data_IF_714888443612
#
_entry.id   IF_714888443612
#
_cell.length_a   1.000
_cell.length_b   1.000
_cell.length_c   1.000
_cell.angle_alpha   90.00
_cell.angle_beta   90.00
_cell.angle_gamma   90.00
#
_symmetry.space_group_name_H-M   'P 1'
#
loop_
_entity.id
_entity.type
_entity.pdbx_description
1 polymer ?
#
# COMPACT_ATOMS: atom_id res chain seq x y z
N UNK A 1 -12.98 51.79 -66.66
CA UNK A 1 -13.99 51.04 -67.40
C UNK A 1 -13.92 49.89 -66.23
N UNK A 2 -14.82 49.27 -65.44
CA UNK A 2 -15.31 47.88 -64.87
C UNK A 2 -13.79 46.78 -64.42
N UNK A 3 -13.42 46.00 -63.47
CA UNK A 3 -14.37 46.14 -62.28
C UNK A 3 -13.73 44.22 -61.54
N UNK A 4 -13.60 44.35 -60.48
CA UNK A 4 -14.09 43.07 -59.35
C UNK A 4 -12.90 42.56 -59.20
N UNK A 5 -12.28 42.13 -58.07
CA UNK A 5 -12.75 41.72 -56.73
C UNK A 5 -11.85 41.77 -55.60
N UNK A 6 -12.04 42.44 -54.67
CA UNK A 6 -12.66 41.59 -53.14
C UNK A 6 -12.65 40.52 -52.89
N UNK A 7 -11.05 40.46 -51.80
CA UNK A 7 -11.33 40.11 -50.14
C UNK A 7 -10.08 39.66 -49.86
N UNK A 8 -9.97 40.24 -48.32
CA UNK A 8 -9.01 39.78 -46.98
C UNK A 8 -9.52 38.61 -46.82
N UNK A 9 -8.74 38.49 -45.75
CA UNK A 9 -8.97 37.77 -44.38
C UNK A 9 -7.57 37.78 -43.40
N UNK A 10 -7.59 38.93 -42.66
CA UNK A 10 -6.16 39.16 -41.93
C UNK A 10 -7.14 37.98 -40.55
N UNK A 11 -6.85 37.04 -40.11
CA UNK A 11 -6.78 36.78 -38.55
C UNK A 11 -6.22 35.75 -38.15
N UNK A 12 -4.90 36.24 -37.36
CA UNK A 12 -4.13 35.34 -36.61
C UNK A 12 -4.94 34.73 -35.51
N UNK A 13 -4.91 33.59 -35.16
CA UNK A 13 -6.02 32.77 -34.03
C UNK A 13 -5.34 33.39 -32.96
N UNK A 14 -6.32 34.26 -31.88
CA UNK A 14 -6.34 33.97 -30.46
C UNK A 14 -6.96 32.79 -30.12
N UNK A 15 -6.23 31.66 -29.68
CA UNK A 15 -6.96 30.56 -29.40
C UNK A 15 -5.61 30.34 -27.79
N UNK A 16 -5.80 31.18 -26.97
CA UNK A 16 -5.15 30.36 -26.06
C UNK A 16 -6.12 31.23 -24.76
N UNK A 17 -6.68 30.84 -23.87
CA UNK A 17 -7.57 31.08 -22.73
C UNK A 17 -9.23 31.10 -22.38
N UNK A 18 -9.51 29.93 -23.01
CA UNK A 18 -10.41 29.48 -22.63
C UNK A 18 -11.14 28.14 -22.58
N UNK A 19 -10.64 27.38 -21.11
CA UNK A 19 -11.30 26.30 -20.58
C UNK A 19 -12.99 26.28 -20.96
N UNK A 20 -13.26 25.99 -21.24
CA UNK A 20 -14.74 25.27 -20.88
C UNK A 20 -15.06 23.85 -20.47
N UNK A 21 -14.83 23.73 -19.70
CA UNK A 21 -16.01 22.47 -18.41
C UNK A 21 -16.90 22.15 -19.03
N UNK A 22 -17.42 22.06 -20.14
CA UNK A 22 -18.84 21.85 -20.72
C UNK A 22 -18.95 20.79 -21.83
N UNK A 23 -19.41 20.20 -21.64
CA UNK A 23 -19.84 18.53 -22.49
C UNK A 23 -19.38 19.05 -23.96
N UNK A 24 -18.69 17.93 -24.53
CA UNK A 24 -19.06 18.16 -25.96
C UNK A 24 -20.03 17.35 -26.55
N UNK A 25 -20.91 18.13 -27.44
CA UNK A 25 -21.65 17.15 -28.21
C UNK A 25 -21.18 16.78 -29.06
N UNK A 26 -21.15 15.55 -29.24
CA UNK A 26 -20.60 15.12 -30.67
C UNK A 26 -21.55 14.14 -31.70
N UNK A 27 -21.28 14.51 -32.85
CA UNK A 27 -22.57 13.75 -33.73
C UNK A 27 -22.00 12.21 -33.86
N UNK A 28 -23.02 11.51 -33.42
CA UNK A 28 -22.56 9.85 -33.83
C UNK A 28 -22.43 9.74 -35.44
N UNK A 29 -21.28 8.76 -35.78
CA UNK A 29 -21.25 8.79 -37.28
C UNK A 29 -21.42 7.50 -37.94
N UNK A 30 -23.00 7.31 -37.36
CA UNK A 30 -23.44 6.27 -37.93
C UNK A 30 -25.11 6.41 -37.85
N UNK A 31 -25.75 7.42 -37.39
CA UNK A 31 -26.71 8.00 -37.33
C UNK A 31 -26.98 9.29 -37.30
N UNK A 32 -25.95 10.10 -37.37
CA UNK A 32 -26.16 10.98 -37.26
C UNK A 32 -27.26 12.32 -35.50
N UNK A 33 -27.07 11.50 -34.74
CA UNK A 33 -27.29 11.99 -33.90
C UNK A 33 -26.66 12.70 -32.84
N UNK A 34 -27.32 13.60 -31.73
CA UNK A 34 -26.13 14.44 -31.30
C UNK A 34 -25.97 13.99 -29.94
N UNK A 35 -24.83 13.23 -29.89
CA UNK A 35 -24.54 12.15 -28.51
C UNK A 35 -23.77 13.20 -27.49
N UNK A 36 -24.23 13.29 -26.35
CA UNK A 36 -23.48 14.00 -25.08
C UNK A 36 -22.47 13.01 -24.49
N UNK A 37 -20.91 13.26 -24.99
CA UNK A 37 -19.93 12.17 -24.67
C UNK A 37 -19.55 12.98 -23.87
N UNK A 38 -19.75 12.47 -22.51
CA UNK A 38 -18.68 12.47 -20.91
C UNK A 38 -17.50 12.27 -21.47
N UNK A 39 -16.85 13.97 -21.42
CA UNK A 39 -15.54 14.22 -21.47
C UNK A 39 -14.82 13.36 -20.36
N UNK A 40 -13.83 12.45 -21.03
CA UNK A 40 -12.86 11.46 -19.87
C UNK A 40 -12.40 12.52 -19.19
N UNK A 41 -12.86 12.09 -17.77
CA UNK A 41 -12.27 13.00 -16.79
C UNK A 41 -10.09 12.87 -16.84
N UNK A 42 -10.38 14.26 -16.18
CA UNK A 42 -8.62 14.38 -16.65
C UNK A 42 -8.14 13.16 -15.67
N UNK A 43 -7.00 12.50 -16.22
CA UNK A 43 -6.25 11.42 -15.56
C UNK A 43 -5.11 12.24 -14.95
N UNK A 44 -4.98 12.19 -13.57
CA UNK A 44 -4.48 13.04 -12.33
C UNK A 44 -3.55 12.34 -11.62
N UNK A 45 -3.19 10.93 -12.25
CA UNK A 45 -2.30 9.73 -11.91
C UNK A 45 -2.45 10.02 -10.24
N UNK A 46 -1.32 9.25 -9.95
CA UNK A 46 -0.93 9.33 -8.60
C UNK A 46 -0.18 10.32 -7.97
N UNK A 47 -0.81 10.53 -6.78
CA UNK A 47 -0.64 11.65 -6.37
C UNK A 47 0.99 12.01 -6.27
N UNK A 48 1.50 13.39 -6.21
CA UNK A 48 3.05 13.62 -5.96
C UNK A 48 3.41 13.47 -4.50
N UNK A 49 2.82 14.01 -3.64
CA UNK A 49 2.79 13.87 -2.15
C UNK A 49 1.50 13.19 -1.77
N UNK A 50 1.31 11.60 -1.75
CA UNK A 50 0.20 11.05 -0.67
C UNK A 50 0.85 11.33 0.81
N UNK A 51 -0.29 11.84 1.34
CA UNK A 51 -0.59 11.37 2.76
C UNK A 51 -1.10 10.40 3.03
N UNK A 52 -0.33 8.61 3.02
CA UNK A 52 -0.79 7.41 2.99
C UNK A 52 -1.50 7.16 4.52
N UNK A 53 -2.19 6.31 4.67
CA UNK A 53 -3.10 6.51 5.88
C UNK A 53 -3.51 4.47 6.59
N UNK A 54 -2.67 3.87 7.18
CA UNK A 54 -2.71 2.93 7.25
C UNK A 54 -3.89 2.30 7.30
N UNK A 55 -4.02 0.62 7.52
CA UNK A 55 -5.30 -0.03 7.67
C UNK A 55 -4.88 -0.97 8.37
N UNK A 56 -5.53 -1.05 9.44
CA UNK A 56 -5.77 -2.30 10.40
C UNK A 56 -7.30 -2.78 10.47
N UNK A 57 -7.32 -4.37 10.81
CA UNK A 57 -8.29 -4.86 10.46
C UNK A 57 -9.03 -4.90 12.37
N UNK A 58 -10.34 -4.72 12.40
CA UNK A 58 -11.41 -4.78 13.41
C UNK A 58 -10.86 -6.05 14.73
N UNK A 59 -10.77 -7.04 14.08
CA UNK A 59 -10.69 -8.35 15.08
C UNK A 59 -9.07 -8.26 15.45
N UNK A 60 -8.31 -7.49 15.15
CA UNK A 60 -6.81 -7.64 15.33
C UNK A 60 -6.62 -6.18 16.53
N UNK A 61 -7.68 -5.45 16.92
CA UNK A 61 -7.95 -4.72 17.82
C UNK A 61 -9.10 -4.87 18.97
N UNK A 62 -9.08 -5.76 18.80
CA UNK A 62 -10.43 -6.72 20.31
C UNK A 62 -11.72 -5.97 19.54
N UNK A 63 -12.83 -5.81 18.25
CA UNK A 63 -13.48 -5.40 17.78
C UNK A 63 -14.42 -6.20 16.88
N UNK A 64 -14.94 -6.87 17.83
CA UNK A 64 -15.99 -8.57 17.26
C UNK A 64 -16.90 -8.24 15.87
N UNK A 65 -16.51 -7.62 14.90
CA UNK A 65 -17.32 -7.63 13.91
C UNK A 65 -15.51 -7.32 12.66
N UNK A 66 -16.29 -7.65 11.23
CA UNK A 66 -15.28 -7.60 10.10
C UNK A 66 -15.38 -6.63 9.41
N UNK A 67 -14.38 -5.57 9.40
CA UNK A 67 -13.87 -4.51 8.81
C UNK A 67 -12.46 -4.07 9.34
N UNK A 68 -12.53 -2.56 8.46
CA UNK A 68 -11.26 -2.13 8.52
C UNK A 68 -11.01 -0.27 9.79
N UNK A 69 -10.26 -0.64 10.43
CA UNK A 69 -9.85 0.83 10.66
C UNK A 69 -8.42 1.68 10.04
N UNK A 70 -9.43 3.03 9.61
CA UNK A 70 -8.03 4.14 8.79
C UNK A 70 -7.37 4.53 10.54
N UNK A 71 -5.87 4.71 10.10
CA UNK A 71 -5.36 5.34 10.68
C UNK A 71 -5.40 6.84 10.81
N UNK A 72 -5.69 7.91 11.52
CA UNK A 72 -6.03 9.05 11.79
C UNK A 72 -4.84 10.31 12.40
N UNK A 73 -4.86 9.69 13.57
CA UNK A 73 -3.93 10.36 14.43
C UNK A 73 -3.59 9.97 15.38
N UNK A 74 -2.13 10.31 16.29
CA UNK A 74 -1.64 9.86 17.53
C UNK A 74 -2.36 10.39 18.28
N UNK A 75 -3.32 9.81 19.32
CA UNK A 75 -3.82 10.55 20.48
C UNK A 75 -2.90 11.26 21.49
N UNK A 76 -2.64 12.47 21.70
CA UNK A 76 -1.44 13.21 22.49
C UNK A 76 -1.47 12.97 24.04
N UNK A 77 -0.53 12.41 24.91
CA UNK A 77 -0.43 11.39 25.94
C UNK A 77 -1.79 12.18 27.00
N UNK A 78 -1.40 13.91 27.32
CA UNK A 78 -2.47 14.96 27.70
C UNK A 78 -4.00 14.83 27.48
N UNK A 79 -4.57 14.64 26.03
CA UNK A 79 -5.74 14.34 26.00
C UNK A 79 -6.08 12.93 26.14
N UNK A 80 -5.27 11.46 26.38
CA UNK A 80 -5.77 10.43 26.29
C UNK A 80 -6.66 10.04 28.35
N UNK A 81 -7.85 10.43 27.60
CA UNK A 81 -8.73 10.18 29.03
C UNK A 81 -9.57 8.76 28.49
N UNK A 82 -9.03 7.75 27.88
CA UNK A 82 -9.58 6.62 26.94
C UNK A 82 -8.62 5.61 27.95
N UNK A 83 -7.20 5.96 27.92
CA UNK A 83 -6.21 4.99 28.36
C UNK A 83 -5.59 5.46 29.87
N UNK A 84 -6.36 5.39 30.91
CA UNK A 84 -5.62 6.19 31.93
C UNK A 84 -5.17 5.04 33.03
N UNK A 85 -4.25 5.61 34.22
CA UNK A 85 -3.43 4.56 34.91
C UNK A 85 -3.28 3.42 34.72
N UNK A 86 -3.48 2.37 35.12
CA UNK A 86 -3.27 0.69 34.68
C UNK A 86 -3.57 0.29 33.29
N UNK A 87 -4.43 0.92 33.12
CA UNK A 87 -5.22 1.32 31.39
C UNK A 87 -4.12 1.44 30.58
N UNK A 88 -3.51 2.55 31.24
CA UNK A 88 -2.27 2.63 29.86
C UNK A 88 -0.93 1.98 29.80
N UNK A 89 -0.84 0.61 30.27
CA UNK A 89 -0.11 -0.50 29.81
C UNK A 89 -0.74 -1.73 29.15
N UNK A 90 -2.12 -1.42 29.01
CA UNK A 90 -2.67 -2.69 28.57
C UNK A 90 -3.21 -1.94 26.89
N UNK A 91 -2.99 -2.96 26.39
CA UNK A 91 -3.88 -3.10 24.72
C UNK A 91 -5.29 -3.08 25.10
N UNK A 92 -6.35 -2.29 24.58
CA UNK A 92 -7.53 -2.24 24.24
C UNK A 92 -8.16 -1.34 23.23
N UNK A 93 -9.21 -0.82 22.94
CA UNK A 93 -10.21 -0.16 22.12
C UNK A 93 -11.51 0.39 22.95
N UNK A 94 -11.45 1.25 22.93
CA UNK A 94 -12.47 2.04 23.24
C UNK A 94 -13.29 3.43 22.40
N UNK A 95 -14.58 3.11 22.25
CA UNK A 95 -15.44 4.01 21.27
C UNK A 95 -14.94 5.37 21.60
N UNK A 96 -15.14 6.56 20.86
CA UNK A 96 -14.25 7.89 20.54
C UNK A 96 -16.05 8.61 20.21
N UNK A 97 -16.39 9.57 21.24
CA UNK A 97 -17.46 10.28 20.43
C UNK A 97 -17.16 11.47 19.02
N UNK A 98 -17.96 11.20 17.77
CA UNK A 98 -17.76 11.66 17.28
C UNK A 98 -16.81 13.41 17.29
N UNK A 99 -17.68 14.28 17.86
CA UNK A 99 -17.58 15.91 18.23
C UNK A 99 -15.89 15.99 19.39
N UNK A 100 -15.76 14.75 19.79
CA UNK A 100 -13.93 14.35 20.39
C UNK A 100 -13.38 14.49 19.16
N UNK A 101 -13.23 13.83 17.88
CA UNK A 101 -12.30 13.23 17.05
C UNK A 101 -11.67 14.18 17.12
N UNK A 102 -11.70 15.70 16.61
CA UNK A 102 -11.33 16.90 15.83
C UNK A 102 -10.42 17.09 17.14
N UNK A 103 -11.13 17.19 18.27
CA UNK A 103 -10.19 17.78 19.49
C UNK A 103 -8.67 16.73 19.69
N UNK A 104 -9.24 15.53 19.50
CA UNK A 104 -8.05 14.34 19.96
C UNK A 104 -7.28 13.97 18.24
N UNK A 105 -7.03 14.72 17.38
CA UNK A 105 -6.01 14.84 15.76
C UNK A 105 -6.74 14.67 14.54
N UNK A 106 -8.04 14.13 14.86
CA UNK A 106 -8.64 13.93 13.53
C UNK A 106 -8.89 15.07 12.39
N UNK A 107 -7.95 14.85 11.10
CA UNK A 107 -8.40 15.50 9.88
C UNK A 107 -9.46 16.28 9.83
N UNK A 108 -9.72 16.88 9.37
CA UNK A 108 -10.77 18.20 8.18
C UNK A 108 -11.21 16.76 7.34
N UNK A 109 -12.79 16.49 7.71
CA UNK A 109 -13.26 15.60 6.64
C UNK A 109 -13.16 16.30 5.25
N UNK A 110 -13.04 17.58 4.99
CA UNK A 110 -13.05 18.51 3.43
C UNK A 110 -12.21 17.90 2.96
N UNK A 111 -10.84 17.65 3.41
CA UNK A 111 -10.36 16.36 2.15
C UNK A 111 -10.78 15.27 2.52
N UNK A 112 -11.36 14.36 1.26
CA UNK A 112 -11.78 12.92 1.44
C UNK A 112 -10.48 11.66 1.84
N UNK A 113 -10.95 10.85 2.08
CA UNK A 113 -10.54 9.83 2.02
C UNK A 113 -10.13 8.87 0.79
N UNK A 114 -9.71 8.21 0.42
CA UNK A 114 -9.13 7.51 -1.18
C UNK A 114 -9.01 5.99 -0.36
N UNK A 115 -9.69 4.50 -0.89
CA UNK A 115 -9.17 3.88 -0.55
C UNK A 115 -9.20 2.72 -1.59
N UNK A 116 -7.77 2.36 -1.85
CA UNK A 116 -7.73 1.10 -3.35
C UNK A 116 -8.14 -0.39 -2.31
N UNK A 117 -9.19 -0.61 -2.39
CA UNK A 117 -9.99 -1.72 -1.72
C UNK A 117 -8.62 -3.61 -2.68
N UNK A 118 -9.01 -3.52 -3.56
CA UNK A 118 -8.33 -4.69 -4.63
C UNK A 118 -7.14 -3.80 -5.58
N UNK A 119 -6.50 -5.17 -5.92
CA UNK A 119 -5.57 -5.02 -7.52
C UNK A 119 -6.07 -4.30 -8.42
N UNK A 120 -5.91 -3.53 -8.97
CA UNK A 120 -5.77 -3.12 -10.48
C UNK A 120 -7.37 -2.19 -10.53
N UNK A 121 -7.90 -2.15 -9.38
CA UNK A 121 -9.02 -0.97 -9.23
C UNK A 121 -9.12 0.40 -9.14
N UNK A 122 -9.64 0.91 -9.68
CA UNK A 122 -9.63 2.43 -9.36
C UNK A 122 -9.80 2.50 -7.68
N UNK A 123 -9.62 3.81 -7.21
CA UNK A 123 -9.57 4.26 -5.47
C UNK A 123 -11.48 4.54 -5.77
N UNK A 124 -11.58 4.28 -4.24
CA UNK A 124 -13.16 4.66 -4.16
C UNK A 124 -12.65 5.49 -2.85
N UNK A 125 -14.27 6.43 -3.10
CA UNK A 125 -14.23 7.12 -1.54
C UNK A 125 -14.36 6.69 -0.39
N UNK A 126 -14.01 7.24 0.77
CA UNK A 126 -14.26 6.56 2.16
C UNK A 126 -14.75 7.39 2.92
N UNK A 127 -15.76 7.35 3.82
CA UNK A 127 -16.21 8.49 4.89
C UNK A 127 -15.80 7.68 6.23
N UNK A 128 -15.58 8.44 6.97
CA UNK A 128 -15.19 7.46 8.48
C UNK A 128 -16.99 7.95 9.24
N UNK A 129 -17.33 6.75 9.70
CA UNK A 129 -18.20 6.81 9.97
C UNK A 129 -18.50 6.26 11.66
N UNK A 130 -17.33 5.67 12.71
CA UNK A 130 -16.99 5.72 13.81
C UNK A 130 -15.80 5.78 13.97
N UNK A 131 -15.68 6.07 15.51
CA UNK A 131 -13.96 6.58 15.92
C UNK A 131 -13.75 5.95 16.91
N UNK A 132 -12.29 5.46 16.94
CA UNK A 132 -11.63 4.39 18.11
C UNK A 132 -10.56 4.76 18.62
N UNK A 133 -10.75 5.05 20.29
CA UNK A 133 -9.62 4.76 21.22
C UNK A 133 -8.70 3.67 20.92
N UNK A 134 -7.32 3.59 20.41
CA UNK A 134 -6.78 2.08 20.25
C UNK A 134 -5.70 2.14 20.75
N UNK A 135 -5.07 0.86 21.58
CA UNK A 135 -3.63 0.72 22.01
C UNK A 135 -3.49 -0.45 21.34
N UNK A 136 -2.39 -0.81 20.83
CA UNK A 136 -1.78 -2.23 20.51
C UNK A 136 -0.63 -2.29 21.10
N UNK A 137 -0.04 -3.81 21.13
CA UNK A 137 0.97 -3.99 21.30
C UNK A 137 1.69 -3.57 22.87
N UNK A 138 2.84 -4.52 23.51
CA UNK A 138 3.01 -4.64 23.93
C UNK A 138 4.88 -3.58 24.68
N UNK A 139 4.95 -2.94 24.22
CA UNK A 139 6.22 -2.42 24.87
C UNK A 139 6.41 -0.56 23.97
N UNK A 140 7.20 -0.01 24.58
CA UNK A 140 7.58 1.49 25.28
C UNK A 140 7.02 3.03 24.34
N UNK A 141 6.46 2.97 23.00
CA UNK A 141 6.08 4.00 22.56
C UNK A 141 4.77 3.99 23.10
N UNK A 142 3.76 3.09 23.62
CA UNK A 142 2.60 3.22 24.66
C UNK A 142 1.58 4.14 24.14
N UNK A 143 1.28 4.24 22.70
CA UNK A 143 0.28 5.26 21.89
C UNK A 143 -0.28 5.14 21.62
N UNK A 144 -1.82 6.01 21.84
CA UNK A 144 -2.94 5.63 21.55
C UNK A 144 -2.97 6.17 20.27
N UNK A 145 -3.84 5.47 19.63
CA UNK A 145 -3.90 6.12 17.75
C UNK A 145 -5.59 6.04 17.89
N UNK A 146 -5.73 7.48 17.28
CA UNK A 146 -7.09 7.26 17.04
C UNK A 146 -7.56 6.63 15.37
N UNK A 147 -8.21 5.63 15.24
CA UNK A 147 -8.36 5.37 14.01
C UNK A 147 -10.17 5.43 13.87
N UNK A 148 -10.78 5.20 12.82
CA UNK A 148 -11.88 5.99 11.96
C UNK A 148 -12.17 4.46 11.76
N UNK A 149 -13.19 3.96 12.01
CA UNK A 149 -14.51 2.87 10.67
C UNK A 149 -14.75 3.69 9.68
N UNK A 150 -14.43 3.14 8.47
CA UNK A 150 -14.70 3.84 7.25
C UNK A 150 -15.95 3.15 6.70
N UNK A 151 -16.63 3.52 6.03
CA UNK A 151 -17.47 3.20 4.89
C UNK A 151 -17.08 3.57 3.65
N UNK A 152 -17.15 2.29 2.68
CA UNK A 152 -16.00 2.52 1.47
C UNK A 152 -17.03 1.99 0.37
N UNK A 153 -17.24 3.00 -0.74
CA UNK A 153 -17.68 2.56 -1.79
C UNK A 153 -17.76 1.22 -3.09
N UNK A 154 -16.59 1.08 -2.84
CA UNK A 154 -16.64 -0.78 -3.19
C UNK A 154 -15.85 -1.61 -2.54
N UNK A 155 -15.71 -2.57 -3.10
CA UNK A 155 -15.79 -4.03 -2.09
C UNK A 155 -13.98 -3.76 -1.67
N UNK A 156 -14.02 -3.94 -0.37
CA UNK A 156 -12.83 -4.37 0.57
C UNK A 156 -11.94 -6.26 0.30
N UNK A 157 -11.16 -6.02 0.08
CA UNK A 157 -10.89 -7.78 0.14
C UNK A 157 -11.09 -7.66 2.08
N UNK A 158 -11.46 -9.16 2.29
CA UNK A 158 -11.46 -9.14 3.54
C UNK A 158 -10.72 -9.31 4.92
N UNK A 159 -10.02 -8.78 5.96
CA UNK A 159 -9.14 -8.74 6.51
C UNK A 159 -8.75 -10.28 6.54
N UNK A 160 -7.57 -10.63 6.61
CA UNK A 160 -6.79 -11.94 7.22
C UNK A 160 -5.45 -12.35 5.88
N UNK A 161 -5.22 -11.51 5.18
CA UNK A 161 -4.21 -11.79 4.30
C UNK A 161 -3.64 -10.17 4.41
N UNK A 162 -2.40 -10.27 4.42
CA UNK A 162 -1.41 -9.40 4.29
C UNK A 162 -0.75 -8.76 3.53
N UNK A 163 -1.28 -9.33 2.34
CA UNK A 163 -0.71 -9.22 0.90
C UNK A 163 -2.33 -8.31 -0.19
N UNK A 164 -3.58 -8.43 0.42
CA UNK A 164 -4.65 -8.21 0.67
C UNK A 164 -5.38 -6.81 1.83
N UNK A 165 -4.17 -6.58 2.78
CA UNK A 165 -4.26 -4.93 3.40
C UNK A 165 -4.79 -3.78 2.51
N UNK A 166 -6.01 -2.88 2.48
CA UNK A 166 -5.89 -2.10 1.72
C UNK A 166 -5.45 -0.88 1.67
N UNK A 167 -5.06 0.11 1.03
CA UNK A 167 -4.07 1.33 1.30
C UNK A 167 -5.14 2.59 0.96
N UNK A 168 -5.03 3.26 1.96
CA UNK A 168 -5.92 4.56 1.78
C UNK A 168 -4.95 5.51 1.77
N UNK A 169 -5.23 6.60 1.02
CA UNK A 169 -4.82 8.37 1.17
C UNK A 169 -5.77 9.15 1.51
N UNK A 170 -5.14 10.32 1.87
CA UNK A 170 -5.83 11.53 1.91
C UNK A 170 -5.17 12.37 1.10
N UNK A 171 -6.20 12.89 0.58
CA UNK A 171 -5.61 14.52 -0.34
C UNK A 171 -7.18 15.05 -1.27
N UNK A 172 -7.15 16.37 -1.43
CA UNK A 172 -8.05 16.79 -2.20
C UNK A 172 -8.60 16.91 -3.38
N UNK A 173 -7.86 15.44 -4.35
CA UNK A 173 -8.28 15.56 -5.74
C UNK A 173 -8.28 13.63 -5.52
N UNK A 174 -9.76 13.37 -6.30
CA UNK A 174 -9.83 12.07 -6.75
C UNK A 174 -8.20 11.49 -7.60
N UNK A 175 -7.84 10.66 -7.01
CA UNK A 175 -6.48 9.67 -7.94
C UNK A 175 -6.59 9.22 -8.87
N UNK A 176 -7.44 10.10 -10.15
CA UNK A 176 -7.93 9.28 -11.25
C UNK A 176 -6.52 8.19 -12.00
N UNK A 177 -6.85 7.73 -12.65
CA UNK A 177 -6.07 6.64 -13.13
C UNK A 177 -4.63 5.81 -12.43
N UNK A 178 -4.54 6.71 -11.19
CA UNK A 178 -4.17 5.75 -10.29
C UNK A 178 -4.28 4.05 -10.03
N UNK A 179 -3.41 2.94 -9.59
CA UNK A 179 -3.81 2.20 -9.61
C UNK A 179 -3.11 1.16 -8.45
N UNK A 180 -3.58 0.70 -7.51
CA UNK A 180 -2.79 -0.35 -6.38
C UNK A 180 -2.39 -2.00 -7.11
N UNK A 181 -1.44 -2.18 -7.70
CA UNK A 181 -0.98 -3.39 -8.22
C UNK A 181 -0.16 -3.90 -7.24
N UNK A 182 -0.71 -5.67 -6.98
CA UNK A 182 0.15 -6.21 -6.21
C UNK A 182 1.56 -7.51 -7.23
N UNK A 183 2.10 -7.47 -6.26
CA UNK A 183 3.09 -8.38 -6.58
C UNK A 183 2.01 -9.77 -7.69
N UNK A 184 1.88 -9.82 -8.58
CA UNK A 184 1.72 -11.44 -9.72
C UNK A 184 2.39 -12.22 -10.14
N UNK A 185 3.97 -11.68 -9.94
CA UNK A 185 5.38 -13.29 -10.55
C UNK A 185 5.57 -13.62 -8.94
N UNK A 186 4.74 -14.85 -8.41
CA UNK A 186 5.85 -15.13 -7.83
C UNK A 186 6.44 -16.36 -8.17
N UNK A 187 7.74 -16.92 -7.42
CA UNK A 187 8.27 -17.66 -7.97
C UNK A 187 8.68 -18.52 -6.48
N UNK A 188 8.09 -19.58 -6.73
CA UNK A 188 8.38 -20.76 -5.22
C UNK A 188 8.89 -21.70 -5.45
N UNK A 189 9.90 -22.34 -4.69
CA UNK A 189 10.72 -23.62 -4.55
C UNK A 189 10.81 -24.22 -3.33
N UNK A 190 11.09 -25.81 -3.30
CA UNK A 190 11.91 -26.30 -2.21
C UNK A 190 12.77 -26.49 -2.41
N UNK A 191 13.56 -27.19 -1.57
CA UNK A 191 15.15 -27.26 -0.80
C UNK A 191 15.76 -27.99 -2.52
N UNK A 192 15.30 -28.63 -3.38
CA UNK A 192 15.71 -29.43 -4.49
C UNK A 192 16.24 -28.49 -5.74
N UNK A 193 14.99 -27.35 -5.75
CA UNK A 193 14.90 -26.58 -6.56
C UNK A 193 16.47 -25.62 -6.65
N UNK A 194 17.28 -25.56 -5.53
CA UNK A 194 18.08 -24.45 -5.53
C UNK A 194 16.91 -22.92 -5.13
N UNK A 195 18.10 -22.22 -4.78
CA UNK A 195 17.62 -20.45 -4.68
C UNK A 195 18.30 -20.05 -5.77
N UNK A 196 17.78 -19.13 -7.02
CA UNK A 196 18.02 -18.41 -7.80
C UNK A 196 19.73 -17.41 -7.24
N UNK A 197 20.70 -17.42 -8.28
CA UNK A 197 22.46 -17.11 -7.68
C UNK A 197 21.85 -15.82 -6.76
N UNK A 198 21.43 -14.51 -7.91
CA UNK A 198 21.35 -13.21 -7.02
C UNK A 198 20.79 -13.07 -5.19
N UNK A 199 19.83 -14.33 -5.48
CA UNK A 199 19.40 -14.18 -4.07
C UNK A 199 20.27 -15.12 -2.70
N UNK A 200 20.61 -16.19 -3.45
CA UNK A 200 21.68 -17.17 -2.91
C UNK A 200 22.63 -16.75 -2.10
N UNK A 201 23.41 -15.02 -2.27
CA UNK A 201 24.20 -14.65 -1.59
C UNK A 201 23.93 -14.11 -0.39
N UNK A 202 22.76 -13.70 -0.34
CA UNK A 202 21.84 -13.04 0.75
C UNK A 202 20.91 -13.46 2.06
N UNK A 203 21.20 -15.15 1.62
CA UNK A 203 20.52 -15.73 2.44
C UNK A 203 21.62 -16.51 3.49
N UNK A 204 21.61 -16.48 4.73
CA UNK A 204 23.37 -16.89 5.69
C UNK A 204 22.84 -18.11 5.30
N UNK A 205 24.24 -19.08 5.57
CA UNK A 205 24.25 -20.29 5.74
C UNK A 205 23.27 -20.88 7.45
N UNK A 206 22.69 -21.69 7.54
CA UNK A 206 21.94 -22.53 8.32
C UNK A 206 22.34 -23.57 8.63
N UNK A 207 22.15 -24.00 10.14
CA UNK A 207 23.04 -24.99 10.64
C UNK A 207 22.28 -26.77 10.29
N UNK A 208 20.84 -26.25 10.32
CA UNK A 208 20.09 -27.31 9.93
C UNK A 208 20.34 -27.60 8.18
N UNK A 209 20.13 -28.96 7.89
CA UNK A 209 20.26 -29.19 6.97
C UNK A 209 19.01 -31.02 6.55
N UNK A 210 19.13 -31.30 5.32
CA UNK A 210 18.35 -32.76 5.40
C UNK A 210 19.02 -33.48 5.67
N UNK A 211 18.43 -34.82 6.91
CA UNK A 211 17.23 -34.99 6.35
C UNK A 211 16.27 -34.36 7.41
N UNK A 212 16.40 -33.65 8.27
CA UNK A 212 16.49 -32.84 9.58
C UNK A 212 15.47 -32.15 9.19
N UNK A 213 15.68 -30.96 8.37
CA UNK A 213 15.12 -29.85 8.32
C UNK A 213 15.05 -29.64 6.30
N UNK A 214 13.89 -29.24 5.93
CA UNK A 214 13.44 -28.91 4.86
C UNK A 214 13.34 -27.44 4.66
N UNK A 215 13.57 -26.91 3.66
CA UNK A 215 13.10 -25.29 3.12
C UNK A 215 12.21 -25.31 1.83
N UNK A 216 11.59 -23.99 1.96
CA UNK A 216 10.87 -23.65 1.17
C UNK A 216 11.21 -22.02 0.95
N UNK A 217 11.10 -21.63 -0.15
CA UNK A 217 11.20 -20.06 -0.39
C UNK A 217 10.13 -19.24 -1.63
N UNK A 218 9.89 -18.27 -1.52
CA UNK A 218 9.00 -17.57 -2.34
C UNK A 218 9.51 -16.22 -2.57
N UNK A 219 9.83 -15.77 -3.74
CA UNK A 219 10.31 -14.54 -4.21
C UNK A 219 9.20 -14.24 -5.34
N UNK A 220 8.60 -12.54 -5.08
CA UNK A 220 8.25 -11.68 -6.22
C UNK A 220 8.74 -10.33 -5.83
N UNK A 221 8.13 -9.51 -7.11
CA UNK A 221 8.73 -8.03 -7.05
C UNK A 221 7.89 -7.69 -8.34
N UNK A 222 7.85 -6.20 -7.87
CA UNK A 222 7.04 -4.98 -8.85
C UNK A 222 8.76 -4.33 -9.24
N UNK A 223 7.88 -4.34 -10.72
CA UNK A 223 8.85 -3.48 -11.86
C UNK A 223 8.17 -2.31 -12.24
N UNK A 224 8.81 -1.40 -12.90
CA UNK A 224 8.65 -0.08 -13.29
C UNK A 224 8.32 -0.41 -15.34
N UNK A 225 8.92 -2.02 -15.50
CA UNK A 225 8.86 -2.59 -16.85
C UNK A 225 9.81 -3.44 -16.99
N UNK A 226 10.19 -3.99 -17.89
CA UNK A 226 11.32 -4.80 -18.16
C UNK A 226 12.73 -4.67 -18.15
N UNK A 227 13.28 -3.54 -18.13
CA UNK A 227 14.63 -3.04 -18.26
C UNK A 227 15.05 -1.81 -16.95
N UNK A 228 13.45 -1.81 -16.30
CA UNK A 228 13.45 -1.04 -14.80
C UNK A 228 13.91 -1.27 -13.67
N UNK A 229 13.93 -0.20 -12.72
CA UNK A 229 14.22 -0.57 -11.40
C UNK A 229 12.93 -1.33 -10.81
N UNK A 230 13.31 -2.16 -9.52
CA UNK A 230 12.19 -2.93 -8.95
C UNK A 230 12.51 -3.24 -7.43
N UNK A 231 11.45 -3.40 -6.79
CA UNK A 231 11.65 -4.09 -5.45
C UNK A 231 11.25 -5.37 -5.52
N UNK A 232 11.95 -6.41 -5.00
CA UNK A 232 11.64 -7.82 -4.72
C UNK A 232 11.71 -8.53 -3.29
N UNK A 233 10.53 -9.19 -2.89
CA UNK A 233 10.53 -9.72 -1.73
C UNK A 233 11.23 -11.47 -1.86
N UNK A 234 12.38 -11.47 -0.84
CA UNK A 234 12.24 -12.79 -0.90
C UNK A 234 11.90 -13.52 0.83
N UNK A 235 11.13 -14.61 1.40
CA UNK A 235 11.38 -14.86 1.96
C UNK A 235 11.45 -16.46 2.27
N UNK A 236 11.82 -17.04 3.00
CA UNK A 236 12.61 -18.25 2.52
C UNK A 236 12.31 -18.81 4.61
N UNK A 237 11.78 -19.98 4.55
CA UNK A 237 10.99 -20.55 5.38
C UNK A 237 11.80 -22.52 5.85
N UNK A 238 12.67 -22.18 6.81
CA UNK A 238 13.42 -23.65 7.73
C UNK A 238 12.47 -24.26 8.08
N UNK A 239 12.10 -25.46 7.61
CA UNK A 239 10.89 -25.97 8.46
C UNK A 239 11.81 -27.35 8.89
N UNK A 240 11.97 -27.44 10.51
CA UNK A 240 12.24 -27.97 11.42
C UNK A 240 11.02 -29.53 11.56
N UNK A 241 11.48 -30.54 11.58
CA UNK A 241 10.55 -31.81 11.34
C UNK A 241 10.75 -32.31 12.63
N UNK A 242 9.06 -32.37 13.25
CA UNK A 242 8.73 -32.48 14.43
C UNK A 242 7.73 -33.19 14.32
N UNK A 243 7.67 -34.64 14.50
CA UNK A 243 7.07 -35.85 13.82
C UNK A 243 6.42 -35.54 12.67
N UNK A 244 5.36 -36.64 12.62
CA UNK A 244 4.72 -36.64 10.58
C UNK A 244 3.93 -36.29 9.71
N UNK A 245 2.97 -34.87 10.34
CA UNK A 245 2.65 -34.10 10.00
C UNK A 245 3.07 -32.54 9.57
N UNK A 246 3.84 -33.01 8.18
CA UNK A 246 4.62 -31.42 7.88
C UNK A 246 3.63 -30.49 7.98
N UNK A 247 2.37 -30.05 8.30
CA UNK A 247 1.76 -28.72 8.29
C UNK A 247 1.92 -28.50 9.77
N UNK A 248 2.66 -29.04 10.57
CA UNK A 248 3.01 -28.52 11.96
C UNK A 248 4.40 -28.15 12.61
N UNK A 249 5.00 -28.35 11.41
CA UNK A 249 6.72 -28.08 11.68
C UNK A 249 6.76 -27.32 12.30
N UNK A 250 7.95 -26.47 12.86
CA UNK A 250 8.28 -25.64 13.51
C UNK A 250 9.10 -25.04 12.55
N UNK A 251 9.18 -23.44 12.28
CA UNK A 251 9.11 -22.72 11.33
C UNK A 251 10.18 -21.61 11.32
N UNK A 252 11.55 -21.61 11.16
CA UNK A 252 12.61 -20.44 11.15
C UNK A 252 12.08 -19.86 9.49
N UNK A 253 11.67 -18.53 9.71
CA UNK A 253 12.15 -17.83 8.64
C UNK A 253 13.09 -16.50 8.24
N UNK A 254 13.16 -16.17 7.35
CA UNK A 254 14.23 -15.16 6.58
C UNK A 254 12.83 -14.69 5.65
N UNK A 255 12.80 -12.97 5.95
CA UNK A 255 12.23 -12.12 5.11
C UNK A 255 12.99 -10.57 4.58
N UNK A 256 13.18 -10.92 3.21
CA UNK A 256 14.15 -9.48 3.31
C UNK A 256 13.95 -8.72 1.97
N UNK A 257 13.79 -7.82 1.85
CA UNK A 257 13.45 -6.93 0.67
C UNK A 257 14.45 -6.37 -0.07
N UNK A 258 14.70 -6.45 -1.67
CA UNK A 258 15.98 -5.96 -2.22
C UNK A 258 15.03 -5.14 -3.44
N UNK A 259 15.92 -4.26 -3.74
CA UNK A 259 16.07 -3.51 -4.88
C UNK A 259 16.86 -3.71 -5.42
N UNK A 260 16.38 -3.56 -6.98
CA UNK A 260 17.70 -3.60 -8.49
C UNK A 260 17.34 -2.43 -8.63
N UNK A 261 18.27 -1.85 -9.48
CA UNK A 261 18.52 -0.35 -9.84
C UNK A 261 18.18 -0.98 -11.57
N UNK A 262 17.83 0.13 -12.53
CA UNK A 262 17.76 0.03 -14.16
C UNK A 262 19.40 -0.28 -14.65
N UNK A 263 20.41 -0.17 -14.07
CA UNK A 263 21.69 0.03 -14.53
C UNK A 263 22.24 -1.26 -13.85
N UNK A 264 21.40 -1.59 -13.34
CA UNK A 264 22.66 -3.05 -12.49
C UNK A 264 21.73 -4.33 -12.14
N UNK A 265 22.65 -5.13 -12.42
CA UNK A 265 21.97 -6.73 -12.76
C UNK A 265 21.68 -7.17 -10.66
N UNK A 266 23.16 -6.52 -9.92
CA UNK A 266 23.03 -6.70 -8.37
C UNK A 266 21.68 -6.56 -8.05
N UNK A 267 21.35 -7.34 -7.08
CA UNK A 267 20.26 -7.01 -5.88
C UNK A 267 20.74 -5.92 -4.73
N UNK A 268 19.86 -5.27 -4.04
CA UNK A 268 20.40 -4.54 -2.83
C UNK A 268 19.83 -4.84 -1.55
N UNK A 269 20.33 -5.07 -0.66
CA UNK A 269 19.23 -5.18 0.41
C UNK A 269 18.54 -3.50 0.75
N UNK A 270 17.43 -3.39 0.75
CA UNK A 270 16.50 -2.37 0.79
C UNK A 270 16.31 -1.83 2.50
N UNK A 271 16.78 -0.70 3.06
CA UNK A 271 16.52 -0.38 4.56
C UNK A 271 15.99 0.81 4.87
N UNK A 272 15.21 0.98 5.45
CA UNK A 272 14.81 -0.01 6.32
C UNK A 272 13.78 -0.98 5.06
N UNK A 273 13.87 -2.59 5.57
CA UNK A 273 13.20 -3.45 5.19
C UNK A 273 11.66 -4.02 4.99
N UNK A 274 11.20 -4.83 5.02
CA UNK A 274 10.05 -5.20 5.17
C UNK A 274 9.24 -6.07 4.03
N UNK A 275 8.26 -6.72 4.47
CA UNK A 275 7.84 -7.23 3.70
C UNK A 275 6.53 -6.35 2.22
N UNK A 276 7.01 -6.68 1.14
CA UNK A 276 6.34 -6.00 -0.23
C UNK A 276 4.92 -6.53 -0.40
N UNK A 277 3.87 -5.79 -0.32
CA UNK A 277 2.62 -5.89 -0.56
C UNK A 277 2.09 -4.76 -1.92
N UNK A 278 2.58 -4.04 -2.37
CA UNK A 278 2.33 -3.71 -3.84
C UNK A 278 3.32 -2.32 -4.12
N UNK A 279 2.42 -2.00 -5.16
CA UNK A 279 3.09 -0.50 -5.47
C UNK A 279 1.66 0.26 -6.28
N UNK A 280 2.00 1.60 -6.32
CA UNK A 280 1.16 2.23 -6.99
C UNK A 280 1.86 2.74 -8.14
N UNK A 281 0.68 2.38 -9.49
CA UNK A 281 1.22 2.97 -10.70
C UNK A 281 0.34 3.98 -11.19
N UNK A 282 0.19 4.69 -12.18
CA UNK A 282 -0.54 5.69 -13.16
C UNK A 282 0.05 5.52 -13.92
N UNK A 283 -0.37 6.13 -15.41
CA UNK A 283 -0.14 5.94 -16.63
C UNK A 283 1.36 6.08 -16.77
N UNK A 284 2.42 6.93 -16.28
CA UNK A 284 3.79 6.84 -16.68
C UNK A 284 4.21 5.52 -16.09
N UNK A 285 3.53 4.68 -15.75
CA UNK A 285 4.38 3.60 -14.41
C UNK A 285 4.36 3.50 -13.23
N UNK A 286 5.10 2.57 -12.36
CA UNK A 286 5.40 2.79 -11.74
C UNK A 286 5.56 3.52 -10.44
N UNK A 287 5.14 4.55 -9.62
CA UNK A 287 5.18 5.51 -9.01
C UNK A 287 5.76 5.58 -7.59
N UNK A 288 4.80 4.76 -6.52
CA UNK A 288 5.23 4.11 -5.37
C UNK A 288 5.77 2.86 -5.05
N UNK A 289 6.38 2.69 -4.20
CA UNK A 289 6.39 1.24 -3.90
C UNK A 289 6.54 0.80 -2.32
N UNK A 290 5.65 -0.31 -2.20
CA UNK A 290 4.93 0.03 -0.44
C UNK A 290 5.40 -1.21 0.42
N UNK A 291 5.88 -1.18 1.13
CA UNK A 291 6.44 -1.99 2.02
C UNK A 291 5.99 -1.80 3.98
N UNK A 292 5.92 -2.79 4.47
CA UNK A 292 5.25 -2.87 5.74
C UNK A 292 6.37 -3.95 6.59
N UNK A 293 6.80 -3.16 8.22
CA UNK A 293 7.72 -4.07 8.52
C UNK A 293 7.48 -3.34 10.35
N UNK A 294 6.76 -4.63 11.03
CA UNK A 294 6.76 -4.43 12.86
C UNK A 294 5.46 -3.16 12.99
N UNK A 295 4.53 -2.74 12.08
CA UNK A 295 3.75 -1.90 12.30
C UNK A 295 4.08 -0.56 11.90
N UNK A 296 4.80 -0.63 11.04
CA UNK A 296 5.27 0.26 9.84
C UNK A 296 5.22 0.40 8.87
N UNK A 297 4.49 1.17 8.08
CA UNK A 297 3.70 1.24 6.41
C UNK A 297 5.22 2.14 5.79
N UNK A 298 5.78 1.52 4.88
CA UNK A 298 7.03 2.49 4.31
C UNK A 298 6.19 2.28 2.74
N UNK A 299 6.26 4.12 2.08
CA UNK A 299 6.29 4.19 0.60
C UNK A 299 7.56 5.27 0.15
N UNK A 300 8.18 3.86 -0.67
CA UNK A 300 9.25 4.35 -1.60
C UNK A 300 8.97 4.97 -2.94
N UNK A 301 9.48 6.23 -2.70
CA UNK A 301 9.36 6.81 -4.43
C UNK A 301 10.26 6.25 -5.19
N UNK A 302 9.47 5.90 -6.49
CA UNK A 302 9.92 5.01 -7.43
C UNK A 302 11.06 6.09 -8.39
N UNK A 303 10.62 6.99 -8.42
CA UNK A 303 11.95 7.86 -9.17
C UNK A 303 13.20 8.28 -8.48
N UNK A 304 13.23 8.19 -6.85
CA UNK A 304 14.69 7.95 -6.26
C UNK A 304 15.06 6.82 -6.13
N UNK A 305 14.74 5.69 -6.31
CA UNK A 305 15.47 4.10 -6.92
C UNK A 305 15.67 4.45 -8.07
N UNK A 306 15.48 5.26 -9.11
CA UNK A 306 15.90 5.13 -10.41
C UNK A 306 17.78 5.94 -10.62
N UNK A 307 17.85 6.69 -9.15
CA UNK A 307 18.72 7.96 -9.56
C UNK A 307 19.93 6.67 -9.20
N UNK A 308 21.51 7.49 -9.60
CA UNK A 308 22.93 6.32 -9.57
C UNK A 308 23.34 6.39 -8.05
N UNK A 309 22.45 7.41 -7.68
CA UNK A 309 23.12 7.59 -6.15
C UNK A 309 21.85 7.97 -5.09
N UNK A 310 20.98 6.64 -5.11
CA UNK A 310 19.76 6.93 -4.18
C UNK A 310 19.86 7.27 -2.99
N UNK A 311 19.14 8.35 -2.65
CA UNK A 311 19.49 8.40 -1.27
C UNK A 311 17.64 8.18 -0.60
N UNK A 312 17.76 6.51 -0.64
CA UNK A 312 16.65 5.87 -0.20
C UNK A 312 16.25 5.68 1.16
N UNK A 313 15.17 7.21 1.45
CA UNK A 313 14.48 7.56 2.38
C UNK A 313 13.00 7.95 2.40
N UNK A 314 12.45 6.15 2.38
CA UNK A 314 10.86 6.23 2.40
C UNK A 314 10.03 7.32 3.19
N UNK A 315 8.75 7.56 2.87
CA UNK A 315 7.80 8.42 3.79
C UNK A 315 7.59 6.82 4.87
N UNK A 316 7.84 6.77 5.84
CA UNK A 316 7.36 6.20 6.63
C UNK A 316 6.44 6.72 7.70
N UNK A 317 4.84 5.61 7.83
CA UNK A 317 4.03 5.93 8.85
C UNK A 317 4.19 4.78 9.52
N UNK A 318 4.46 5.05 11.06
CA UNK A 318 3.68 4.21 11.84
C UNK A 318 2.72 4.16 12.63
N UNK A 319 2.34 2.87 12.66
CA UNK A 319 0.50 2.89 13.29
C UNK A 319 0.59 1.65 14.09
N UNK A 320 1.81 0.99 14.77
CA UNK A 320 0.99 0.12 15.64
C UNK A 320 2.90 0.08 16.45
N UNK A 321 2.71 -0.47 17.49
CA UNK A 321 3.57 -1.50 18.10
C UNK A 321 3.70 -2.84 17.61
N UNK A 322 4.43 -3.79 17.14
CA UNK A 322 4.84 -5.20 17.19
C UNK A 322 3.62 -5.71 18.33
N UNK A 323 2.78 -6.96 18.59
CA UNK A 323 2.85 -7.62 19.23
C UNK A 323 3.47 -9.13 19.59
N UNK A 324 3.88 -9.24 20.99
CA UNK A 324 4.68 -10.47 21.24
C UNK A 324 4.27 -11.73 20.32
N UNK A 325 2.69 -11.80 19.72
CA UNK A 325 2.03 -12.52 18.56
C UNK A 325 3.05 -11.80 16.93
N UNK A 326 2.65 -10.65 16.89
CA UNK A 326 3.49 -9.91 15.78
C UNK A 326 4.73 -9.97 15.87
N UNK A 327 5.46 -10.35 16.48
CA UNK A 327 7.16 -10.71 16.84
C UNK A 327 7.76 -11.65 16.55
N UNK A 328 6.52 -13.07 16.62
CA UNK A 328 6.31 -14.18 16.45
C UNK A 328 6.15 -14.37 15.30
N UNK A 329 5.29 -13.92 14.70
CA UNK A 329 4.62 -14.17 13.14
C UNK A 329 5.08 -13.13 12.21
N UNK A 330 5.53 -11.83 12.68
CA UNK A 330 6.16 -10.67 11.56
C UNK A 330 6.60 -11.61 10.20
N UNK A 331 7.00 -12.95 10.61
CA UNK A 331 7.53 -13.51 9.02
C UNK A 331 6.47 -14.07 9.06
N UNK A 332 6.47 -14.22 6.98
CA UNK A 332 5.73 -14.95 6.63
C UNK A 332 6.10 -16.14 6.28
N UNK A 333 5.29 -16.90 7.33
CA UNK A 333 5.82 -17.72 7.37
C UNK A 333 4.90 -18.94 6.03
N UNK A 334 5.61 -19.35 5.67
CA UNK A 334 5.29 -20.88 4.06
C UNK A 334 5.22 -21.76 4.92
N UNK A 335 4.06 -22.54 4.56
CA UNK A 335 3.90 -24.36 4.45
C UNK A 335 3.28 -24.52 3.70
N UNK A 336 3.86 -25.91 3.80
CA UNK A 336 3.36 -26.93 2.47
C UNK A 336 1.89 -26.99 2.72
N UNK A 337 0.95 -26.78 3.07
CA UNK A 337 -0.24 -26.99 3.85
C UNK A 337 -1.19 -25.41 3.62
N UNK A 338 -0.73 -24.72 3.13
CA UNK A 338 -1.22 -23.34 3.10
C UNK A 338 -1.66 -23.21 1.50
N UNK A 339 -2.58 -23.21 1.17
CA UNK A 339 -2.86 -23.01 -0.36
C UNK A 339 -3.50 -21.01 -0.78
#
# INVERSE_FOLDING_TARGET
MTGRAMRAVLTWGLVLAVWPLAARAQVDADNGDAVVVDMPEPDRGCPAKPEFLPMTPMALVGIERLGWLVHQAIIPPGKDKFFQAGARSRSGVKPVPAEMARKLGAPDTKVPLWVFGKADSKACKATPTAWWAVRMGTDEDRQTYLMAEVAVECELLPPGRLSGTPVALRQKDEPTGCRLRRPNRSQTGKDSDGLPPDYAEHVPPQDCAAPECARLWEYFGVTGGEDSAGAFDLTVSYLHRNGSNPCNWATDDLSKLFVRHAESTALQELKPGGVLFGGLWDFNGLRYILSRQMGVFYAYDYQQLKAPRPKMTPKSVRYGSPTEEDLIHAKRSLSPCKK
#
